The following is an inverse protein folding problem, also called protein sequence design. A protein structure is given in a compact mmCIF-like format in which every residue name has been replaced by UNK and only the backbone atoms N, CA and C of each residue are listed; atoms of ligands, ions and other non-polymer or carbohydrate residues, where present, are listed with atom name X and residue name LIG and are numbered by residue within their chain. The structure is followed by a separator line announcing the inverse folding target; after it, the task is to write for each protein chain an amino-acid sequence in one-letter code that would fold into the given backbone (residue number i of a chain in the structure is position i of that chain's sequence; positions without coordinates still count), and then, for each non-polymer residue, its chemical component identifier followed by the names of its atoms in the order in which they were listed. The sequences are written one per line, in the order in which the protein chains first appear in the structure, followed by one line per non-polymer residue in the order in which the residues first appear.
data_IF_546391410810
#
_entry.id   IF_546391410810
#
_cell.length_a   1.000
_cell.length_b   1.000
_cell.length_c   1.000
_cell.angle_alpha   90.00
_cell.angle_beta   90.00
_cell.angle_gamma   90.00
#
_symmetry.space_group_name_H-M   'P 1'
#
loop_
_entity.id
_entity.type
_entity.pdbx_description
1 polymer ?
#
# COMPACT_ATOMS: atom_id res chain seq x y z
N UNK A 1 61.14 -9.15 1.59
CA UNK A 1 61.53 -9.08 0.18
C UNK A 1 60.12 -9.64 -0.36
N UNK A 2 58.97 -9.55 -0.01
CA UNK A 2 57.72 -9.79 -0.27
C UNK A 2 57.92 -10.63 -2.58
N UNK A 3 57.17 -12.22 -2.43
CA UNK A 3 57.27 -12.41 -3.96
C UNK A 3 56.04 -11.25 -3.95
N UNK A 4 55.50 -10.66 -5.46
CA UNK A 4 54.56 -10.06 -6.05
C UNK A 4 54.39 -11.02 -7.26
N UNK A 5 52.86 -12.38 -6.93
CA UNK A 5 52.32 -12.85 -7.78
C UNK A 5 51.43 -12.13 -8.43
N UNK A 6 50.65 -11.42 -9.41
CA UNK A 6 49.72 -11.59 -9.98
C UNK A 6 49.49 -12.25 -10.91
N UNK A 7 47.96 -12.91 -10.38
CA UNK A 7 47.12 -14.22 -11.27
C UNK A 7 46.24 -12.72 -11.72
N UNK A 8 46.09 -12.41 -13.32
CA UNK A 8 44.87 -12.09 -13.81
C UNK A 8 43.93 -13.28 -13.83
N UNK A 9 42.51 -12.79 -12.73
CA UNK A 9 41.86 -13.63 -12.74
C UNK A 9 40.71 -12.95 -13.62
N UNK A 10 40.36 -14.08 -15.05
CA UNK A 10 39.50 -13.51 -15.78
C UNK A 10 37.89 -13.31 -15.25
N UNK A 11 37.45 -12.22 -14.83
CA UNK A 11 36.11 -11.63 -14.66
C UNK A 11 35.12 -12.34 -15.74
N UNK A 12 34.65 -13.55 -15.12
CA UNK A 12 33.49 -13.40 -16.00
C UNK A 12 32.21 -12.52 -15.44
N UNK A 13 31.82 -11.99 -16.68
CA UNK A 13 30.61 -11.58 -16.71
C UNK A 13 29.59 -11.96 -15.85
N UNK A 14 29.53 -12.51 -14.49
CA UNK A 14 28.36 -12.97 -14.15
C UNK A 14 26.95 -11.92 -13.85
N UNK A 15 25.93 -11.97 -15.00
CA UNK A 15 24.78 -11.54 -15.00
C UNK A 15 23.99 -12.02 -14.23
N UNK A 16 23.47 -10.67 -13.46
CA UNK A 16 22.82 -10.93 -12.30
C UNK A 16 21.56 -11.86 -12.60
N UNK A 17 21.10 -13.02 -11.79
CA UNK A 17 19.81 -13.72 -12.17
C UNK A 17 18.70 -12.73 -12.37
N UNK A 18 17.87 -13.17 -13.25
CA UNK A 18 16.25 -12.08 -12.95
C UNK A 18 15.84 -12.09 -11.90
N UNK A 19 15.52 -11.03 -11.03
CA UNK A 19 15.00 -10.90 -9.66
C UNK A 19 13.77 -11.29 -9.63
N UNK A 20 12.80 -11.36 -10.66
CA UNK A 20 11.52 -11.40 -10.89
C UNK A 20 11.19 -12.85 -11.00
N UNK A 21 12.07 -14.09 -11.24
CA UNK A 21 11.41 -15.41 -11.14
C UNK A 21 11.64 -16.20 -10.33
N UNK A 22 12.54 -15.66 -9.00
CA UNK A 22 12.36 -16.33 -7.70
C UNK A 22 11.34 -15.66 -6.79
N UNK A 23 10.88 -14.64 -7.23
CA UNK A 23 10.39 -14.08 -6.26
C UNK A 23 8.51 -14.54 -6.47
N UNK A 24 8.27 -14.85 -7.99
CA UNK A 24 6.83 -15.23 -8.48
C UNK A 24 6.90 -16.69 -8.06
N UNK A 25 7.92 -17.30 -8.11
CA UNK A 25 8.24 -19.12 -7.77
C UNK A 25 7.60 -19.23 -5.96
N UNK A 26 8.24 -18.08 -5.57
CA UNK A 26 8.07 -18.22 -3.89
C UNK A 26 6.56 -17.54 -3.72
N UNK A 27 5.91 -16.94 -4.34
CA UNK A 27 4.38 -16.80 -4.10
C UNK A 27 3.17 -18.05 -4.20
N UNK A 28 3.81 -18.97 -5.00
CA UNK A 28 3.23 -20.29 -4.98
C UNK A 28 3.52 -21.25 -3.67
N UNK A 29 4.70 -21.17 -2.96
CA UNK A 29 4.85 -22.00 -2.20
C UNK A 29 4.43 -21.52 -0.57
N UNK A 30 3.32 -21.12 -0.20
CA UNK A 30 3.00 -20.80 1.41
C UNK A 30 3.69 -21.21 2.36
N UNK A 31 4.14 -22.27 2.08
CA UNK A 31 4.88 -22.55 3.56
C UNK A 31 6.22 -22.03 3.52
N UNK A 32 7.13 -21.16 2.54
CA UNK A 32 8.29 -20.24 2.83
C UNK A 32 7.84 -19.13 3.04
N UNK A 33 6.34 -18.77 3.22
CA UNK A 33 5.95 -17.48 3.30
C UNK A 33 6.36 -16.82 5.59
N UNK A 34 6.74 -15.68 5.44
CA UNK A 34 6.87 -15.57 7.34
C UNK A 34 5.36 -14.55 7.39
N UNK A 35 4.90 -15.59 7.45
CA UNK A 35 2.88 -14.55 7.59
C UNK A 35 2.96 -14.31 8.79
N UNK A 36 3.60 -14.83 10.09
CA UNK A 36 3.93 -14.37 11.14
C UNK A 36 4.61 -13.00 11.38
N UNK A 37 5.52 -12.47 10.45
CA UNK A 37 6.44 -11.52 10.63
C UNK A 37 5.27 -10.42 9.66
N UNK A 38 4.44 -10.94 9.06
CA UNK A 38 3.85 -10.48 7.66
C UNK A 38 2.16 -9.84 8.81
N UNK A 39 2.02 -10.55 9.80
CA UNK A 39 0.89 -10.02 10.30
C UNK A 39 1.37 -9.30 11.44
N UNK A 40 2.22 -9.18 12.05
CA UNK A 40 3.28 -8.48 12.98
C UNK A 40 3.32 -6.83 12.29
N UNK A 41 3.67 -7.16 10.85
CA UNK A 41 4.05 -5.70 10.26
C UNK A 41 2.17 -4.77 9.79
N UNK A 42 1.77 -5.83 9.62
CA UNK A 42 0.15 -4.92 9.58
C UNK A 42 -0.09 -4.44 10.90
N UNK A 43 0.13 -5.21 11.96
CA UNK A 43 -0.58 -4.37 13.15
C UNK A 43 0.28 -2.94 13.34
N UNK A 44 1.48 -3.51 13.09
CA UNK A 44 2.26 -2.10 13.94
C UNK A 44 2.05 -1.01 12.50
N UNK A 45 2.12 -1.16 11.28
CA UNK A 45 1.49 0.19 10.59
C UNK A 45 0.18 0.70 10.72
N UNK A 46 -0.44 -0.14 11.58
CA UNK A 46 -1.84 0.40 12.07
C UNK A 46 -1.69 1.24 13.31
N UNK A 47 -1.12 0.53 13.88
CA UNK A 47 -0.45 1.24 15.25
C UNK A 47 0.74 2.12 15.63
N UNK A 48 1.74 1.38 15.19
CA UNK A 48 3.02 2.15 15.34
C UNK A 48 4.26 2.19 14.42
N UNK A 49 4.17 2.55 13.17
CA UNK A 49 4.50 2.62 11.83
C UNK A 49 6.31 2.65 11.58
N UNK A 50 6.48 3.76 12.81
CA UNK A 50 7.83 3.89 13.26
C UNK A 50 8.74 2.60 13.22
N UNK A 51 8.28 1.70 14.07
CA UNK A 51 8.71 0.68 14.35
C UNK A 51 8.96 -0.58 13.23
N UNK A 52 7.75 -0.53 12.22
CA UNK A 52 8.21 -1.35 11.22
C UNK A 52 9.44 -0.71 10.20
N UNK A 53 9.67 0.61 10.27
CA UNK A 53 10.52 1.56 9.42
C UNK A 53 11.67 1.21 10.07
N UNK A 54 11.82 1.19 11.45
CA UNK A 54 13.23 0.81 12.14
C UNK A 54 13.63 -0.56 11.85
N UNK A 55 12.87 -1.46 11.47
CA UNK A 55 13.48 -3.09 11.16
C UNK A 55 13.68 -3.10 10.05
N UNK A 56 13.37 -2.36 8.82
CA UNK A 56 13.72 -2.16 7.85
C UNK A 56 15.11 -1.45 7.23
N UNK A 57 15.32 -0.83 8.48
CA UNK A 57 16.75 -0.03 8.31
C UNK A 57 17.83 -1.40 8.73
N UNK A 58 17.10 -2.12 10.00
CA UNK A 58 17.98 -2.95 10.40
C UNK A 58 18.61 -3.84 9.57
N UNK A 59 16.88 -4.41 8.64
CA UNK A 59 17.61 -5.52 7.72
C UNK A 59 18.13 -5.04 6.69
N UNK A 60 18.59 -4.02 6.25
CA UNK A 60 19.41 -3.04 5.23
C UNK A 60 20.81 -3.46 5.67
N UNK A 61 20.96 -3.25 7.08
CA UNK A 61 22.53 -3.38 8.18
C UNK A 61 22.85 -4.70 7.87
N UNK A 62 21.90 -5.75 8.13
CA UNK A 62 22.33 -7.07 8.05
C UNK A 62 22.23 -8.01 6.88
N UNK A 63 21.58 -7.64 6.02
CA UNK A 63 21.44 -7.99 4.26
C UNK A 63 21.97 -7.39 3.39
N UNK A 64 21.92 -6.29 3.83
CA UNK A 64 22.53 -4.63 2.72
C UNK A 64 21.43 -5.04 1.32
N UNK A 65 20.26 -5.37 1.93
CA UNK A 65 19.20 -4.78 0.35
C UNK A 65 18.26 -4.58 1.08
N UNK A 66 17.24 -3.56 0.21
CA UNK A 66 16.14 -2.77 0.63
C UNK A 66 14.79 -3.31 0.34
N UNK A 67 14.75 -4.11 -0.64
CA UNK A 67 13.95 -4.65 -1.36
C UNK A 67 13.37 -5.97 -0.37
N UNK A 68 12.14 -6.40 -0.40
CA UNK A 68 11.82 -7.66 0.47
C UNK A 68 11.66 -9.03 -0.72
N UNK A 69 12.05 -9.70 0.25
CA UNK A 69 12.19 -10.96 -0.91
C UNK A 69 11.11 -12.01 -0.74
N UNK A 70 10.18 -11.75 0.62
CA UNK A 70 9.21 -12.65 0.66
C UNK A 70 7.33 -11.65 0.41
N UNK A 71 6.98 -12.41 -0.53
CA UNK A 71 6.08 -12.17 -1.08
C UNK A 71 4.40 -12.19 -0.63
N UNK A 72 4.52 -12.39 0.81
CA UNK A 72 3.58 -12.50 2.33
C UNK A 72 2.50 -11.37 1.94
N UNK A 73 3.06 -10.35 2.30
CA UNK A 73 2.51 -9.13 2.37
C UNK A 73 1.68 -9.10 1.91
N UNK A 74 2.18 -9.05 0.28
CA UNK A 74 1.22 -8.53 -0.71
C UNK A 74 0.40 -9.59 -0.52
N UNK A 75 0.40 -10.72 -1.02
CA UNK A 75 -0.80 -11.99 -0.83
C UNK A 75 -1.63 -11.81 0.17
N UNK A 76 -0.83 -11.39 1.21
CA UNK A 76 -2.08 -11.33 2.47
C UNK A 76 -3.18 -9.97 2.18
N UNK A 77 -2.79 -8.87 1.90
CA UNK A 77 -3.37 -7.85 1.41
C UNK A 77 -4.52 -7.94 0.08
N UNK A 78 -3.90 -8.68 -0.45
CA UNK A 78 -5.25 -9.02 -2.20
C UNK A 78 -5.73 -10.09 -1.57
N UNK A 79 -5.71 -10.86 -0.71
CA UNK A 79 -6.81 -11.85 0.06
C UNK A 79 -7.76 -10.76 0.94
N UNK A 80 -7.70 -10.00 1.24
CA UNK A 80 -8.17 -8.99 2.12
C UNK A 80 -9.10 -7.67 1.58
N UNK A 81 -8.08 -7.57 0.61
CA UNK A 81 -9.19 -6.63 -0.38
C UNK A 81 -10.15 -7.68 -1.42
N UNK A 82 -9.79 -8.95 -1.48
CA UNK A 82 -11.35 -9.38 -2.51
C UNK A 82 -11.83 -10.03 -1.60
N UNK A 83 -11.80 -9.77 -0.08
CA UNK A 83 -12.33 -10.66 0.74
C UNK A 83 -13.41 -9.35 0.91
N UNK A 84 -12.81 -7.82 1.51
CA UNK A 84 -13.65 -6.85 1.32
C UNK A 84 -14.89 -6.08 0.44
N UNK A 85 -13.87 -6.69 -0.48
CA UNK A 85 -14.82 -5.93 -2.10
C UNK A 85 -15.68 -6.49 -2.24
N UNK A 86 -15.44 -7.90 -2.10
CA UNK A 86 -16.53 -9.36 -2.32
C UNK A 86 -17.97 -8.56 -1.10
N UNK A 87 -17.49 -8.68 -0.17
CA UNK A 87 -18.58 -7.82 0.92
C UNK A 87 -19.55 -6.62 0.81
N UNK A 88 -18.72 -5.07 0.37
CA UNK A 88 -19.08 -4.25 -1.14
C UNK A 88 -20.29 -4.97 -1.48
N UNK A 89 -19.85 -5.98 -2.65
CA UNK A 89 -20.19 -6.15 -3.54
C UNK A 89 -22.04 -7.52 -3.12
N UNK A 90 -21.44 -8.03 -1.98
CA UNK A 90 -22.75 -9.10 -1.43
C UNK A 90 -24.00 -7.22 -0.86
N UNK A 91 -23.42 -6.33 -0.28
CA UNK A 91 -23.97 -5.28 0.35
C UNK A 91 -25.18 -4.50 -0.36
N UNK A 92 -24.38 -3.98 -1.98
CA UNK A 92 -24.57 -2.73 -2.68
C UNK A 92 -24.66 -3.40 -4.12
N UNK A 93 -24.08 -4.80 -4.73
CA UNK A 93 -24.18 -5.40 -5.79
C UNK A 93 -25.12 -5.42 -6.02
N UNK A 94 -25.72 -5.51 -7.70
CA UNK A 94 -26.90 -5.88 -7.87
C UNK A 94 -26.69 -7.47 -9.06
N UNK A 95 -25.57 -7.56 -9.68
CA UNK A 95 -24.98 -8.66 -10.54
C UNK A 95 -23.84 -9.33 -10.04
N UNK A 96 -23.87 -10.88 -10.25
CA UNK A 96 -22.51 -11.12 -10.05
C UNK A 96 -21.21 -10.80 -10.94
N UNK A 97 -21.62 -10.22 -12.72
CA UNK A 97 -20.54 -10.04 -13.54
C UNK A 97 -19.85 -8.17 -13.13
N UNK A 98 -21.19 -7.59 -12.34
CA UNK A 98 -20.48 -6.41 -11.57
C UNK A 98 -19.86 -6.52 -10.39
N UNK A 99 -20.10 -7.51 -9.76
CA UNK A 99 -19.48 -7.64 -8.40
C UNK A 99 -17.91 -8.38 -9.01
N UNK A 100 -17.65 -9.10 -9.71
CA UNK A 100 -16.22 -10.01 -10.42
C UNK A 100 -15.62 -8.35 -11.46
N UNK A 101 -16.13 -7.65 -12.27
CA UNK A 101 -15.55 -6.53 -12.81
C UNK A 101 -14.96 -5.80 -11.30
N UNK A 102 -15.65 -5.53 -10.29
CA UNK A 102 -14.87 -4.60 -9.02
C UNK A 102 -14.36 -5.05 -8.61
N UNK A 103 -14.44 -6.04 -8.37
CA UNK A 103 -13.48 -7.38 -7.79
C UNK A 103 -11.78 -6.73 -8.71
N UNK A 104 -11.83 -7.18 -9.68
CA UNK A 104 -11.09 -7.01 -10.97
C UNK A 104 -10.53 -5.89 -10.99
N UNK A 105 -11.70 -4.91 -10.92
CA UNK A 105 -11.01 -3.43 -10.82
C UNK A 105 -9.96 -3.23 -9.64
N UNK A 106 -10.53 -3.30 -8.60
CA UNK A 106 -10.07 -3.05 -7.24
C UNK A 106 -8.35 -3.69 -7.12
N UNK A 107 -8.45 -4.94 -7.28
CA UNK A 107 -7.33 -5.47 -7.37
C UNK A 107 -6.08 -5.00 -8.70
N UNK A 108 -6.36 -5.20 -9.87
CA UNK A 108 -5.40 -4.52 -11.02
C UNK A 108 -5.61 -3.64 -10.95
N UNK A 109 -6.44 -2.77 -11.09
CA UNK A 109 -6.34 -1.55 -11.44
C UNK A 109 -6.02 -0.23 -10.46
N UNK A 110 -6.53 -0.51 -9.04
CA UNK A 110 -6.26 0.41 -7.90
C UNK A 110 -5.06 -0.15 -7.01
N UNK A 111 -5.07 -1.55 -6.94
CA UNK A 111 -3.67 -1.54 -6.11
C UNK A 111 -2.52 -2.14 -7.02
N UNK A 112 -2.69 -3.08 -7.87
CA UNK A 112 -1.72 -3.61 -8.88
C UNK A 112 -0.82 -2.51 -9.17
N UNK A 113 -1.50 -2.38 -10.63
CA UNK A 113 -1.30 -1.31 -11.81
C UNK A 113 -0.90 0.00 -11.02
N UNK A 114 -1.33 0.89 -9.77
CA UNK A 114 -0.80 1.81 -9.42
C UNK A 114 0.19 1.78 -8.92
N UNK A 115 0.63 0.96 -7.94
CA UNK A 115 1.73 0.49 -7.54
C UNK A 115 2.92 0.22 -8.49
N UNK A 116 2.48 -1.09 -9.41
CA UNK A 116 3.31 -0.78 -10.43
C UNK A 116 4.08 0.65 -11.16
N UNK A 117 3.10 1.34 -11.45
CA UNK A 117 3.68 2.89 -12.08
C UNK A 117 4.01 3.39 -10.99
N UNK A 118 3.98 3.33 -9.87
CA UNK A 118 4.74 4.62 -8.65
C UNK A 118 5.97 3.72 -8.45
N UNK A 119 6.25 2.12 -8.90
CA UNK A 119 7.55 2.00 -8.82
C UNK A 119 8.23 1.86 -9.91
N UNK A 120 7.72 2.32 -11.01
CA UNK A 120 8.43 2.59 -12.31
C UNK A 120 8.55 3.82 -12.39
N UNK A 121 8.06 5.00 -12.05
CA UNK A 121 8.23 6.43 -11.64
C UNK A 121 9.05 6.73 -10.68
N UNK A 122 9.11 6.45 -9.48
CA UNK A 122 10.08 6.59 -8.65
C UNK A 122 11.15 5.29 -8.04
N UNK A 123 10.51 4.18 -7.86
CA UNK A 123 11.95 3.49 -7.53
C UNK A 123 11.41 1.62 -7.32
N UNK A 124 11.93 0.64 -7.61
CA UNK A 124 11.23 -0.60 -7.47
C UNK A 124 10.69 -0.75 -5.81
N UNK A 125 11.56 -0.03 -5.32
CA UNK A 125 11.08 0.05 -3.56
C UNK A 125 10.21 0.40 -3.15
N UNK A 126 9.20 1.48 -3.93
CA UNK A 126 8.18 2.09 -3.85
C UNK A 126 6.65 0.79 -3.93
N UNK A 127 6.78 -0.02 -4.69
CA UNK A 127 5.86 -1.07 -4.65
C UNK A 127 6.03 -1.56 -3.15
N UNK A 128 6.96 -1.64 -2.40
CA UNK A 128 6.76 -2.45 -1.19
C UNK A 128 6.25 -1.26 -0.28
N UNK A 129 6.77 0.14 -0.04
CA UNK A 129 6.07 0.77 0.39
C UNK A 129 4.63 1.38 0.14
N UNK A 130 4.58 1.24 -1.13
CA UNK A 130 2.95 1.50 -1.40
C UNK A 130 2.06 0.19 -0.57
N UNK A 131 2.46 -0.87 -0.92
CA UNK A 131 2.06 -1.78 0.10
C UNK A 131 1.95 -1.66 1.44
N UNK A 132 2.99 -1.30 1.84
CA UNK A 132 2.97 -0.56 2.81
C UNK A 132 2.16 0.34 3.80
N UNK A 133 2.12 1.40 2.98
CA UNK A 133 1.02 2.52 2.98
C UNK A 133 -0.51 2.02 2.73
N UNK A 134 -0.75 1.03 1.70
CA UNK A 134 -1.90 0.98 1.19
C UNK A 134 -2.72 0.36 2.49
N UNK A 135 -2.01 -0.79 3.36
CA UNK A 135 -2.28 -1.28 4.11
C UNK A 135 -3.84 -0.66 5.02
N UNK A 136 -2.90 0.27 6.11
CA UNK A 136 -3.84 1.15 6.70
C UNK A 136 -5.09 2.19 5.76
N UNK A 137 -4.41 2.29 5.09
CA UNK A 137 -5.31 3.47 3.94
C UNK A 137 -7.15 2.39 3.79
N UNK A 138 -6.44 1.16 3.39
CA UNK A 138 -7.43 -0.39 3.43
C UNK A 138 -8.16 -0.47 4.40
N UNK A 139 -7.77 -0.65 5.73
CA UNK A 139 -8.41 -0.75 7.12
C UNK A 139 -9.18 0.18 7.00
N UNK A 140 -8.90 2.00 6.81
CA UNK A 140 -9.98 2.44 7.53
C UNK A 140 -10.98 2.50 5.61
N UNK A 141 -10.84 2.79 4.99
CA UNK A 141 -11.41 2.94 3.39
C UNK A 141 -12.31 1.67 3.10
N UNK A 142 -12.23 0.37 3.34
CA UNK A 142 -12.57 -0.52 3.02
C UNK A 142 -13.37 -1.41 3.70
N UNK A 143 -12.51 -1.40 5.32
CA UNK A 143 -12.90 -2.18 6.60
C UNK A 143 -13.77 -1.70 7.53
N UNK A 144 -13.35 0.00 7.84
CA UNK A 144 -13.82 0.51 9.02
C UNK A 144 -15.30 1.57 8.12
N UNK A 145 -14.97 2.26 6.73
CA UNK A 145 -15.98 2.56 6.19
C UNK A 145 -16.77 1.63 5.78
N UNK A 146 -16.45 0.27 5.48
CA UNK A 146 -17.97 -0.62 5.18
C UNK A 146 -19.21 -0.84 6.45
N UNK A 147 -18.13 -1.20 7.96
CA UNK A 147 -19.10 -1.18 9.07
C UNK A 147 -19.99 0.23 8.88
N UNK A 148 -19.48 1.52 9.11
CA UNK A 148 -19.89 2.91 9.32
C UNK A 148 -20.91 3.37 7.82
N UNK A 149 -20.93 2.62 6.83
CA UNK A 149 -21.55 2.72 5.58
C UNK A 149 -22.61 3.01 5.64
N UNK A 150 -23.90 2.71 6.24
CA UNK A 150 -25.53 2.49 6.39
C UNK A 150 -25.49 4.09 7.34
N UNK A 151 -24.26 4.45 8.40
CA UNK A 151 -24.60 5.93 8.36
C UNK A 151 -23.72 6.76 7.69
N UNK A 152 -23.02 6.43 7.28
CA UNK A 152 -22.01 7.94 6.60
C UNK A 152 -22.90 8.06 4.73
N UNK A 153 -23.73 6.98 4.09
CA UNK A 153 -24.39 7.06 2.87
C UNK A 153 -25.66 8.31 3.56
N UNK A 154 -26.40 8.22 4.33
CA UNK A 154 -27.45 9.03 5.23
C UNK A 154 -26.85 10.19 4.22
N UNK A 155 -28.22 11.02 4.42
CA UNK A 155 -28.11 13.05 4.13
C UNK A 155 -28.01 13.73 4.98
N UNK A 156 -27.23 14.74 4.71
CA UNK A 156 -27.42 15.21 5.90
C UNK A 156 -25.73 15.86 6.20
N UNK A 157 -25.56 16.97 6.73
CA UNK A 157 -24.36 17.47 7.15
C UNK A 157 -22.94 16.60 7.83
N UNK A 158 -23.68 15.75 9.20
CA UNK A 158 -23.17 14.94 9.34
C UNK A 158 -22.50 13.46 9.22
N UNK A 159 -23.25 13.17 8.12
CA UNK A 159 -23.23 11.92 7.44
C UNK A 159 -21.50 12.46 6.28
N UNK A 160 -22.25 13.67 5.81
CA UNK A 160 -21.19 14.50 4.90
C UNK A 160 -19.73 14.98 5.58
N UNK A 161 -19.76 15.24 6.93
CA UNK A 161 -18.91 15.24 7.86
C UNK A 161 -17.81 14.50 8.07
N UNK A 162 -18.57 13.27 8.34
CA UNK A 162 -18.10 12.20 8.86
C UNK A 162 -17.16 11.25 7.91
N UNK A 163 -17.84 11.16 6.58
CA UNK A 163 -17.18 10.80 5.27
C UNK A 163 -16.58 11.63 5.16
N UNK A 164 -15.84 12.69 5.08
CA UNK A 164 -15.08 13.32 4.51
C UNK A 164 -13.86 13.30 5.40
N UNK A 165 -13.85 13.39 7.12
CA UNK A 165 -12.86 12.91 7.77
C UNK A 165 -12.31 11.98 7.83
N UNK A 166 -13.14 10.93 7.72
CA UNK A 166 -12.99 9.23 7.03
C UNK A 166 -11.47 9.35 5.80
N UNK A 167 -11.87 10.01 4.97
CA UNK A 167 -11.06 10.44 3.89
C UNK A 167 -9.66 10.80 4.30
N UNK A 168 -10.11 12.29 4.60
CA UNK A 168 -9.13 12.79 5.38
C UNK A 168 -7.91 11.85 5.67
N UNK A 169 -8.36 11.35 7.08
CA UNK A 169 -7.17 10.80 7.69
C UNK A 169 -6.57 9.45 6.91
N UNK A 170 -7.56 8.49 6.55
CA UNK A 170 -6.74 7.49 4.98
C UNK A 170 -5.92 8.15 4.31
N UNK A 171 -6.25 9.14 3.50
CA UNK A 171 -5.30 9.87 2.33
C UNK A 171 -4.13 10.22 2.98
N UNK A 172 -4.42 11.12 4.20
CA UNK A 172 -2.84 11.67 4.94
C UNK A 172 -2.45 10.51 5.61
N UNK A 173 -2.61 9.62 6.34
CA UNK A 173 -2.27 8.47 6.82
C UNK A 173 -1.34 7.61 6.12
N UNK A 174 -1.83 7.16 4.52
CA UNK A 174 -1.02 7.13 3.15
C UNK A 174 0.13 7.28 2.76
N UNK A 175 -0.17 8.65 2.88
CA UNK A 175 0.95 10.10 2.43
C UNK A 175 2.22 9.89 3.75
N UNK A 176 1.56 9.68 4.82
CA UNK A 176 2.74 9.93 5.95
C UNK A 176 3.10 8.64 5.90
N UNK A 177 2.74 7.58 5.56
CA UNK A 177 3.50 5.93 5.74
C UNK A 177 4.30 6.14 4.34
N UNK A 178 3.97 6.88 3.02
CA UNK A 178 4.88 6.69 2.18
C UNK A 178 6.45 7.52 2.64
N UNK A 179 5.74 8.63 3.22
CA UNK A 179 7.09 9.55 3.46
C UNK A 179 8.13 8.81 4.80
N UNK A 180 7.77 8.19 5.41
CA UNK A 180 8.82 7.47 6.39
C UNK A 180 9.12 6.18 5.60
N UNK A 181 8.46 5.23 4.57
CA UNK A 181 9.22 4.64 3.94
C UNK A 181 10.23 4.91 2.96
N UNK A 182 10.21 6.32 2.19
CA UNK A 182 11.21 6.88 1.64
C UNK A 182 12.28 7.58 2.38
N UNK A 183 11.58 7.93 3.55
CA UNK A 183 13.07 8.76 4.53
C UNK A 183 14.10 7.74 4.70
N UNK A 184 13.52 6.35 4.87
CA UNK A 184 14.62 5.54 5.39
C UNK A 184 15.81 5.23 4.19
N UNK A 185 15.41 5.57 3.00
CA UNK A 185 16.59 5.55 1.98
C UNK A 185 17.35 6.06 1.93
N UNK A 186 18.81 6.06 2.40
CA UNK A 186 19.56 7.34 2.47
C UNK A 186 20.58 8.28 1.19
N UNK A 187 20.07 7.60 -0.24
CA UNK A 187 20.26 8.54 -1.25
C UNK A 187 18.92 8.90 -2.27
N UNK A 188 17.74 9.20 -1.29
CA UNK A 188 16.89 10.17 -1.42
C UNK A 188 17.13 11.72 -0.93
N UNK A 189 17.24 12.46 -1.47
CA UNK A 189 17.03 13.88 -1.00
C UNK A 189 15.71 14.09 -0.73
N UNK A 190 15.29 15.18 0.27
CA UNK A 190 14.02 15.80 0.06
C UNK A 190 12.43 14.70 -0.03
N UNK A 191 12.59 13.84 0.81
CA UNK A 191 11.34 13.52 0.76
C UNK A 191 10.16 13.78 1.97
N UNK A 192 10.15 14.87 2.48
CA UNK A 192 9.07 15.91 2.55
C UNK A 192 8.35 15.84 1.34
N UNK A 193 8.36 16.06 0.63
CA UNK A 193 7.79 16.17 -0.96
C UNK A 193 6.51 14.91 -1.06
N UNK A 194 6.50 13.92 -0.17
CA UNK A 194 5.40 13.00 -0.02
C UNK A 194 4.41 13.53 1.11
N UNK A 195 5.09 14.42 1.97
CA UNK A 195 3.88 15.31 2.85
C UNK A 195 3.10 15.82 1.82
N UNK A 196 3.25 16.71 0.98
CA UNK A 196 2.69 17.84 0.08
C UNK A 196 1.39 17.38 0.22
N UNK A 197 0.50 16.10 -0.42
CA UNK A 197 -0.44 15.41 -0.40
C UNK A 197 -1.53 15.87 0.54
N UNK A 198 -0.49 15.41 2.12
CA UNK A 198 -1.27 16.07 3.29
C UNK A 198 -2.37 17.17 3.09
N UNK A 199 -1.11 18.25 3.21
CA UNK A 199 -1.17 19.64 2.90
C UNK A 199 -2.38 19.94 2.17
N UNK A 200 -2.87 19.76 0.86
CA UNK A 200 -3.86 19.51 -0.07
C UNK A 200 -5.15 19.25 0.57
N UNK A 201 -5.44 18.47 0.83
CA UNK A 201 -6.34 17.29 1.35
C UNK A 201 -6.82 18.49 2.86
N UNK A 202 -5.68 18.96 3.89
CA UNK A 202 -6.51 19.22 4.60
C UNK A 202 -6.75 20.73 4.26
N UNK A 203 -6.32 21.18 2.99
CA UNK A 203 -6.89 22.77 2.85
C UNK A 203 -8.28 22.46 2.01
N UNK A 204 -8.65 21.12 1.06
CA UNK A 204 -9.88 21.02 0.56
C UNK A 204 -10.78 19.75 1.66
N UNK A 205 -10.86 19.28 2.01
CA UNK A 205 -12.17 19.35 3.11
C UNK A 205 -12.83 19.87 3.89
N UNK A 206 -12.47 21.19 4.27
CA UNK A 206 -13.32 22.15 4.69
C UNK A 206 -14.19 22.24 3.37
N UNK A 207 -13.27 22.53 2.13
CA UNK A 207 -14.32 22.81 0.81
C UNK A 207 -15.70 22.04 0.68
N UNK A 208 -15.26 20.63 0.71
CA UNK A 208 -15.70 19.54 0.78
C UNK A 208 -17.19 19.72 0.67
N UNK A 209 -17.00 19.41 2.62
CA UNK A 209 -17.81 19.62 3.45
C UNK A 209 -19.11 21.10 3.46
N UNK A 210 -18.56 21.96 3.14
CA UNK A 210 -19.27 23.28 2.80
C UNK A 210 -20.24 23.02 1.80
N UNK A 211 -19.55 22.48 0.46
CA UNK A 211 -20.25 21.67 -0.51
C UNK A 211 -21.30 20.97 -0.08
N UNK A 212 -21.24 20.48 1.05
CA UNK A 212 -22.03 19.04 0.97
C UNK A 212 -21.46 17.84 0.40
N UNK A 213 -20.40 17.83 -0.06
CA UNK A 213 -19.74 16.75 -0.80
C UNK A 213 -19.43 15.69 0.11
N UNK A 214 -20.21 14.26 -0.64
CA UNK A 214 -19.80 12.97 0.55
C UNK A 214 -19.14 11.89 -0.16
N UNK A 215 -17.95 12.50 -0.11
CA UNK A 215 -16.85 10.61 -0.66
C UNK A 215 -17.46 9.96 -0.39
N UNK A 216 -17.85 9.08 0.65
CA UNK A 216 -18.41 7.52 0.54
C UNK A 216 -19.90 7.39 -0.44
N UNK A 217 -20.27 8.55 -0.85
CA UNK A 217 -21.87 8.70 -1.39
C UNK A 217 -21.27 8.42 -2.90
N UNK A 218 -20.13 9.06 -3.11
CA UNK A 218 -19.34 9.40 -4.12
C UNK A 218 -18.75 8.27 -5.20
N UNK A 219 -18.22 7.40 -4.52
CA UNK A 219 -17.40 6.48 -4.17
C UNK A 219 -18.75 5.13 -4.51
N UNK A 220 -19.30 5.26 -3.38
CA UNK A 220 -20.89 4.01 -3.79
C UNK A 220 -21.36 4.08 -4.98
N UNK A 221 -21.75 5.43 -5.07
CA UNK A 221 -21.90 5.75 -6.94
C UNK A 221 -21.39 5.06 -8.03
N UNK A 222 -20.10 5.82 -8.11
CA UNK A 222 -19.23 5.49 -8.97
C UNK A 222 -18.87 3.60 -9.00
N UNK A 223 -19.09 2.97 -8.06
CA UNK A 223 -19.09 1.05 -8.17
C UNK A 223 -20.39 1.10 -8.24
N UNK A 224 -21.89 1.08 -8.06
CA UNK A 224 -23.22 0.38 -7.84
C UNK A 224 -23.77 1.35 -8.57
N UNK A 225 -24.05 2.60 -8.89
CA UNK A 225 -25.00 3.60 -9.19
C UNK A 225 -25.38 4.13 -8.27
#
# INVERSE_FOLDING_TARGET
MLPTTASKGRGASRSAPPLFGPYLRRIVKWQQMDIEYTFWQMVHLCTSPKVVYQHTKYHKQTKNQWARDDPAFVVILILFLVFATSAYCAAYGESASHAALTITSVVFLHFLFAGIVLATLCWLYAFDVHCNSFFPAFVILYVVQYFLSPLLVAHGFFPALLSNLLFVVAISYYHYLNFLGYDVLPFLDRTTFFLYPIGLVIILSPLMILIGFNPTRYFLSLYFG
#
